data_IF_838594056681
#
_entry.id   IF_838594056681
#
_cell.length_a   1.000
_cell.length_b   1.000
_cell.length_c   1.000
_cell.angle_alpha   90.00
_cell.angle_beta   90.00
_cell.angle_gamma   90.00
#
_symmetry.space_group_name_H-M   'P 1'
#
loop_
_entity.id
_entity.type
_entity.pdbx_description
1 polymer ?
#
# COMPACT_ATOMS: atom_id res chain seq x y z
N UNK A 1 34.73 16.73 -7.77
CA UNK A 1 33.67 17.01 -6.99
C UNK A 1 33.18 18.40 -6.85
N UNK A 2 33.42 19.59 -7.22
CA UNK A 2 33.16 20.80 -7.00
C UNK A 2 31.49 21.23 -8.53
N UNK A 3 31.91 20.26 -9.38
CA UNK A 3 30.75 20.50 -10.32
C UNK A 3 29.19 20.14 -10.24
N UNK A 4 29.52 18.60 -9.63
CA UNK A 4 28.22 18.49 -8.71
C UNK A 4 27.32 19.14 -7.79
N UNK A 5 27.89 19.53 -6.72
CA UNK A 5 27.32 20.41 -6.63
C UNK A 5 26.52 21.61 -6.45
N UNK A 6 26.78 21.84 -8.21
CA UNK A 6 26.05 23.30 -8.45
C UNK A 6 24.95 22.49 -9.25
N UNK A 7 24.79 21.32 -9.85
CA UNK A 7 23.50 21.13 -10.45
C UNK A 7 22.58 21.04 -9.65
N UNK A 8 22.77 20.44 -7.99
CA UNK A 8 21.82 20.29 -7.25
C UNK A 8 20.94 21.01 -6.53
N UNK A 9 21.36 22.89 -6.74
CA UNK A 9 20.23 23.34 -7.07
C UNK A 9 19.34 23.84 -7.88
N UNK A 10 19.31 22.74 -9.07
CA UNK A 10 18.41 23.17 -10.20
C UNK A 10 17.39 22.21 -10.18
N UNK A 11 17.20 20.90 -8.55
CA UNK A 11 16.71 20.09 -8.44
C UNK A 11 16.19 19.90 -6.95
N UNK A 12 14.26 20.29 -6.95
CA UNK A 12 13.63 20.01 -6.10
C UNK A 12 13.01 18.93 -5.71
N UNK A 13 13.83 18.23 -4.61
CA UNK A 13 13.33 16.81 -4.44
C UNK A 13 12.40 16.25 -2.93
N UNK A 14 11.66 16.15 -3.20
CA UNK A 14 10.72 15.90 -1.96
C UNK A 14 11.18 14.96 -1.00
N UNK A 15 11.27 15.14 0.49
CA UNK A 15 11.67 14.30 1.33
C UNK A 15 11.45 12.77 1.49
N UNK A 16 10.16 12.81 0.76
CA UNK A 16 9.84 11.66 0.88
C UNK A 16 10.22 10.24 -0.27
N UNK A 17 11.09 10.68 -1.13
CA UNK A 17 11.48 10.02 -2.45
C UNK A 17 12.87 9.66 -2.01
N UNK A 18 12.98 9.33 -0.64
CA UNK A 18 14.14 8.28 -0.30
C UNK A 18 13.74 6.88 -0.74
N UNK A 19 14.49 6.57 -1.38
CA UNK A 19 14.33 5.06 -1.99
C UNK A 19 15.48 4.07 -0.95
N UNK A 20 15.04 4.39 -0.06
CA UNK A 20 16.02 3.09 1.15
C UNK A 20 15.07 1.86 0.79
N UNK A 21 15.71 1.14 1.15
CA UNK A 21 15.77 -0.48 0.34
C UNK A 21 15.52 -0.78 -0.34
N UNK A 22 15.72 -0.31 -2.11
CA UNK A 22 15.22 -0.65 -2.87
C UNK A 22 16.32 -1.68 -3.43
N UNK A 23 17.37 -1.64 -3.03
CA UNK A 23 18.07 -2.59 -2.78
C UNK A 23 18.17 -4.17 -2.61
N UNK A 24 17.02 -4.37 -1.50
CA UNK A 24 16.50 -5.49 -1.49
C UNK A 24 15.47 -6.13 -2.49
N UNK A 25 15.28 -5.13 -3.12
CA UNK A 25 13.54 -5.75 -4.37
C UNK A 25 14.80 -7.15 -4.98
N UNK A 26 15.73 -6.96 -5.47
CA UNK A 26 15.66 -8.12 -6.24
C UNK A 26 16.10 -9.59 -5.16
N UNK A 27 16.43 -9.08 -3.69
CA UNK A 27 17.23 -10.55 -3.48
C UNK A 27 15.58 -10.73 -2.40
N UNK A 28 14.54 -10.18 -2.88
CA UNK A 28 13.51 -10.67 -2.02
C UNK A 28 12.73 -10.76 -2.71
N UNK A 29 12.31 -10.48 -3.94
CA UNK A 29 11.78 -11.40 -5.41
C UNK A 29 12.32 -12.78 -5.16
N UNK A 30 13.62 -13.08 -5.15
CA UNK A 30 14.54 -14.25 -5.57
C UNK A 30 13.71 -15.07 -4.06
N UNK A 31 13.62 -14.70 -2.98
CA UNK A 31 13.33 -15.40 -1.95
C UNK A 31 12.00 -15.79 -1.85
N UNK A 32 10.99 -14.84 -2.37
CA UNK A 32 9.58 -14.94 -2.70
C UNK A 32 9.20 -16.04 -3.41
N UNK A 33 9.90 -15.95 -4.82
CA UNK A 33 10.10 -16.75 -6.04
C UNK A 33 10.17 -18.53 -5.44
N UNK A 34 11.61 -18.32 -4.51
CA UNK A 34 12.01 -19.45 -3.78
C UNK A 34 11.49 -20.18 -2.84
N UNK A 35 10.22 -19.47 -2.52
CA UNK A 35 10.01 -19.72 -0.91
C UNK A 35 10.89 -19.91 0.28
N UNK A 36 11.99 -19.41 0.12
CA UNK A 36 12.99 -19.22 1.04
C UNK A 36 12.89 -17.74 2.09
N UNK A 37 13.06 -18.26 3.25
CA UNK A 37 13.13 -17.84 4.88
C UNK A 37 14.15 -16.64 4.57
N UNK A 38 13.37 -15.59 5.37
CA UNK A 38 13.93 -13.86 5.35
C UNK A 38 14.20 -13.86 6.72
N UNK A 39 15.29 -13.40 6.99
CA UNK A 39 15.65 -13.05 8.63
C UNK A 39 16.14 -11.49 8.51
N UNK A 40 15.74 -10.93 9.32
CA UNK A 40 15.91 -9.41 9.16
C UNK A 40 15.98 -8.65 10.60
N UNK A 41 16.25 -7.19 11.27
CA UNK A 41 15.88 -6.60 11.89
C UNK A 41 15.31 -5.13 11.31
N UNK A 42 14.13 -4.83 12.17
CA UNK A 42 12.97 -3.93 12.04
C UNK A 42 13.24 -3.05 12.50
N UNK A 43 13.20 -1.80 12.43
CA UNK A 43 12.94 -0.55 13.30
C UNK A 43 11.46 -0.08 13.32
N UNK A 44 11.05 0.15 14.27
CA UNK A 44 10.25 0.72 14.49
C UNK A 44 9.76 1.77 14.78
N UNK A 45 9.07 3.32 13.42
CA UNK A 45 9.81 4.68 13.78
C UNK A 45 8.47 5.17 15.05
N UNK A 46 7.91 4.58 15.06
CA UNK A 46 7.11 5.41 16.61
C UNK A 46 7.61 5.39 17.72
N UNK A 47 8.68 3.99 17.84
CA UNK A 47 9.44 3.70 19.34
C UNK A 47 10.70 4.02 19.10
N UNK A 48 11.13 3.68 17.79
CA UNK A 48 12.78 3.74 17.65
C UNK A 48 12.96 1.98 17.92
N UNK A 49 12.52 1.39 18.96
CA UNK A 49 12.86 0.05 18.64
C UNK A 49 13.01 -0.88 17.58
N UNK A 50 13.90 -2.00 17.73
CA UNK A 50 14.51 -2.68 16.66
C UNK A 50 14.28 -3.85 17.31
N UNK A 51 13.13 -4.92 15.87
CA UNK A 51 12.90 -6.32 16.28
C UNK A 51 13.28 -7.25 15.09
N UNK A 52 14.22 -8.25 15.34
CA UNK A 52 14.56 -9.22 14.46
C UNK A 52 13.69 -10.18 14.08
N UNK A 53 13.20 -10.35 12.87
CA UNK A 53 11.97 -11.24 11.99
C UNK A 53 12.53 -12.31 11.57
N UNK A 54 11.97 -13.29 11.84
CA UNK A 54 12.11 -14.43 10.72
C UNK A 54 10.64 -14.41 9.93
N UNK A 55 10.78 -14.39 8.59
CA UNK A 55 9.44 -14.51 7.91
C UNK A 55 9.98 -15.73 6.61
N UNK A 56 8.31 -15.65 6.29
CA UNK A 56 7.64 -16.07 4.94
C UNK A 56 7.19 -15.19 3.62
N UNK A 57 7.90 -14.51 3.07
CA UNK A 57 7.73 -13.47 2.14
C UNK A 57 7.13 -13.87 0.92
N UNK A 58 5.87 -13.09 1.05
CA UNK A 58 4.69 -13.69 -0.10
C UNK A 58 4.32 -12.60 -1.09
N UNK A 59 4.75 -11.14 -0.75
CA UNK A 59 4.62 -10.70 -1.55
C UNK A 59 5.24 -9.10 -1.70
N UNK A 60 5.63 -7.97 -2.75
CA UNK A 60 6.09 -7.19 -2.58
C UNK A 60 5.20 -6.13 -2.98
N UNK A 61 4.66 -4.97 -2.10
CA UNK A 61 3.90 -3.82 -2.76
C UNK A 61 4.31 -2.48 -2.77
N UNK A 62 4.44 -1.62 -3.92
CA UNK A 62 4.97 0.06 -3.75
C UNK A 62 3.62 0.65 -3.32
N UNK A 63 3.79 1.30 -2.23
CA UNK A 63 2.44 2.16 -1.59
C UNK A 63 3.75 3.78 -1.79
N UNK A 64 2.90 4.64 -2.04
CA UNK A 64 3.45 6.38 -2.46
C UNK A 64 4.82 6.09 -1.77
N UNK A 65 5.29 5.60 -2.70
CA UNK A 65 6.59 6.00 -3.27
C UNK A 65 7.65 5.32 -1.71
N UNK A 66 6.83 4.38 -1.19
CA UNK A 66 7.88 3.56 -0.86
C UNK A 66 7.25 1.85 -1.04
N UNK A 67 8.43 0.93 -1.14
CA UNK A 67 8.69 -0.59 -0.80
C UNK A 67 8.00 -1.72 0.15
N UNK A 68 7.07 -2.11 0.47
CA UNK A 68 6.24 -3.15 1.71
C UNK A 68 6.92 -4.64 1.13
N UNK A 69 7.39 -5.15 2.37
CA UNK A 69 7.03 -6.49 1.78
C UNK A 69 6.23 -6.75 2.96
N UNK A 70 5.16 -7.82 2.63
CA UNK A 70 4.21 -8.61 3.22
C UNK A 70 4.54 -9.80 3.42
N UNK A 71 4.63 -10.31 4.23
CA UNK A 71 5.15 -11.75 5.13
C UNK A 71 4.30 -12.49 5.99
N UNK A 72 4.73 -13.69 6.47
CA UNK A 72 3.60 -14.36 7.40
C UNK A 72 5.08 -14.70 8.48
N UNK A 73 4.78 -14.00 9.30
CA UNK A 73 5.98 -14.34 10.72
C UNK A 73 4.86 -15.08 11.71
N UNK A 74 5.92 -16.74 11.09
CA UNK A 74 5.53 -18.09 12.14
C UNK A 74 5.39 -17.58 13.32
N UNK A 75 6.06 -17.22 14.28
CA UNK A 75 6.04 -16.82 15.20
C UNK A 75 5.36 -15.97 16.70
N UNK A 76 4.27 -15.28 15.22
CA UNK A 76 3.16 -14.57 15.60
C UNK A 76 1.69 -15.19 15.18
N UNK A 77 1.77 -15.89 13.92
CA UNK A 77 0.95 -16.91 13.45
C UNK A 77 0.21 -15.97 12.40
N UNK A 78 0.45 -14.59 12.34
CA UNK A 78 0.20 -13.56 11.26
C UNK A 78 1.07 -13.01 10.25
N UNK A 79 0.18 -12.40 9.42
CA UNK A 79 0.78 -11.74 8.31
C UNK A 79 1.04 -10.29 8.92
N UNK A 80 2.53 -10.06 8.29
CA UNK A 80 2.42 -8.25 8.75
C UNK A 80 2.91 -7.61 7.52
N UNK A 81 3.55 -6.17 7.64
CA UNK A 81 3.42 -5.60 6.06
C UNK A 81 4.89 -4.65 6.81
N UNK A 82 6.20 -4.82 6.52
CA UNK A 82 7.35 -4.27 6.64
C UNK A 82 7.86 -3.30 5.18
N UNK A 83 8.05 -2.06 6.06
CA UNK A 83 8.64 -1.15 5.15
C UNK A 83 10.28 -1.46 5.07
N UNK A 84 10.44 -1.40 3.63
CA UNK A 84 11.95 -2.19 3.32
C UNK A 84 13.12 -0.56 3.54
N UNK A 85 12.31 0.26 3.96
CA UNK A 85 13.45 1.63 4.59
C UNK A 85 14.08 1.59 5.70
N UNK A 86 13.34 0.46 6.76
CA UNK A 86 12.82 0.41 7.92
C UNK A 86 14.33 -1.15 7.95
N UNK A 87 14.50 -1.91 7.49
CA UNK A 87 14.98 -3.19 7.66
C UNK A 87 16.54 -2.77 7.32
N UNK A 88 16.87 -3.38 8.75
CA UNK A 88 18.34 -3.02 8.70
C UNK A 88 19.75 -4.21 8.02
N UNK A 89 19.90 -4.97 9.37
CA UNK A 89 20.60 -6.39 8.84
C UNK A 89 19.41 -7.41 8.24
N UNK A 90 19.74 -8.07 7.29
CA UNK A 90 19.40 -8.64 6.01
C UNK A 90 19.88 -10.07 5.88
N UNK A 91 19.54 -11.45 6.22
CA UNK A 91 20.00 -12.49 5.68
C UNK A 91 18.81 -13.55 5.18
N UNK A 92 19.30 -14.54 4.56
CA UNK A 92 18.94 -15.62 3.92
C UNK A 92 19.29 -17.03 4.56
N UNK A 93 18.66 -17.19 5.68
CA UNK A 93 19.25 -18.38 6.26
C UNK A 93 19.12 -20.12 5.98
N UNK A 94 19.17 -19.69 4.66
CA UNK A 94 19.17 -21.07 3.56
C UNK A 94 17.87 -22.25 3.86
N UNK A 95 16.79 -21.90 4.13
CA UNK A 95 15.63 -22.76 4.66
C UNK A 95 14.92 -22.24 3.74
N UNK A 96 13.51 -23.15 3.25
CA UNK A 96 12.60 -23.22 2.75
C UNK A 96 11.06 -23.40 3.39
N UNK A 97 10.10 -22.63 3.34
CA UNK A 97 8.75 -23.04 3.53
C UNK A 97 7.42 -23.33 2.69
N UNK A 98 7.01 -24.26 3.20
CA UNK A 98 5.68 -24.58 2.32
C UNK A 98 4.77 -23.73 2.40
N UNK A 99 4.47 -23.33 0.93
CA UNK A 99 3.55 -22.59 0.54
C UNK A 99 1.94 -22.60 1.38
N UNK A 100 1.09 -22.09 2.10
CA UNK A 100 -0.07 -22.99 2.25
C UNK A 100 -1.05 -22.31 1.44
N UNK A 101 -2.22 -22.84 0.83
CA UNK A 101 -3.53 -21.89 0.02
C UNK A 101 -3.57 -21.17 0.80
N UNK A 102 -4.58 -21.08 2.27
CA UNK A 102 -4.56 -19.61 2.75
C UNK A 102 -4.08 -18.75 3.01
N UNK A 103 -2.81 -18.99 3.36
CA UNK A 103 -1.58 -18.29 2.74
C UNK A 103 -1.82 -17.15 1.47
N UNK A 104 -1.66 -18.20 0.57
CA UNK A 104 -1.72 -17.32 -0.83
C UNK A 104 -3.11 -16.12 -0.86
N UNK A 105 -4.19 -16.75 -0.24
CA UNK A 105 -5.38 -16.25 -0.77
C UNK A 105 -4.91 -14.72 0.71
N UNK A 106 -4.81 -14.88 1.52
CA UNK A 106 -4.32 -13.70 2.37
C UNK A 106 -3.25 -12.71 1.52
N UNK A 107 -2.35 -12.98 0.84
CA UNK A 107 -1.52 -12.28 0.06
C UNK A 107 -1.97 -12.01 -1.40
N UNK A 108 -3.20 -12.76 -2.11
CA UNK A 108 -3.86 -12.00 -3.08
C UNK A 108 -5.01 -10.94 -2.35
N UNK A 109 -5.54 -10.91 -1.28
CA UNK A 109 -6.33 -10.19 -0.97
C UNK A 109 -5.57 -8.91 -0.59
N UNK A 110 -4.03 -9.01 0.01
CA UNK A 110 -3.09 -7.59 0.26
C UNK A 110 -3.12 -6.85 -1.40
N UNK A 111 -3.15 -7.88 -1.87
CA UNK A 111 -3.47 -6.81 -3.43
C UNK A 111 -4.78 -6.56 -3.86
N UNK A 112 -5.58 -6.60 -2.96
CA UNK A 112 -6.88 -6.02 -3.75
C UNK A 112 -7.48 -5.02 -2.63
N UNK A 113 -6.04 -4.28 -2.07
CA UNK A 113 -6.61 -2.97 -1.32
C UNK A 113 -5.62 -2.18 -1.65
N UNK A 114 -5.96 -0.85 -1.86
CA UNK A 114 -5.52 0.67 -1.62
C UNK A 114 -4.69 0.88 -1.00
N UNK A 115 -3.44 1.38 -0.43
CA UNK A 115 -2.31 1.57 0.62
C UNK A 115 -1.97 0.14 1.35
N UNK A 116 -1.93 -0.49 2.51
CA UNK A 116 -1.36 -0.88 3.47
C UNK A 116 -2.27 -2.01 4.50
N UNK A 117 -3.51 -1.33 4.51
CA UNK A 117 -4.42 -2.03 5.44
C UNK A 117 -5.25 -3.08 4.64
N UNK A 118 -5.29 -4.47 4.76
CA UNK A 118 -6.04 -5.94 4.35
C UNK A 118 -7.01 -5.81 5.12
N UNK A 119 -6.82 -5.55 6.55
CA UNK A 119 -7.83 -6.68 7.47
C UNK A 119 -9.01 -5.10 7.80
N UNK A 120 -9.97 -4.40 7.26
CA UNK A 120 -10.12 -3.33 7.89
C UNK A 120 -11.28 -3.32 8.86
N UNK A 121 -11.74 -2.77 9.84
CA UNK A 121 -11.49 -3.16 11.43
C UNK A 121 -11.86 -4.66 11.43
N UNK A 122 -9.84 -4.79 11.68
CA UNK A 122 -9.98 -5.95 11.95
C UNK A 122 -10.78 -7.26 11.13
N UNK A 123 -11.28 -6.85 10.94
CA UNK A 123 -11.76 -7.70 9.59
C UNK A 123 -11.67 -8.88 8.29
N UNK A 124 -11.07 -9.89 8.82
CA UNK A 124 -10.79 -10.91 7.81
C UNK A 124 -11.27 -11.22 6.38
N UNK A 125 -12.53 -10.88 6.34
CA UNK A 125 -13.42 -11.81 5.58
C UNK A 125 -14.08 -10.20 4.47
N UNK A 126 -13.44 -9.10 4.87
CA UNK A 126 -13.93 -7.97 4.17
C UNK A 126 -14.06 -8.44 2.58
N UNK A 127 -15.33 -8.14 1.78
CA UNK A 127 -15.69 -8.51 0.99
C UNK A 127 -14.51 -7.45 -0.24
N UNK A 128 -14.51 -7.98 -1.61
CA UNK A 128 -14.20 -6.94 -2.72
C UNK A 128 -15.47 -6.75 -3.16
N UNK A 129 -15.46 -4.89 -3.53
CA UNK A 129 -16.23 -4.37 -3.77
C UNK A 129 -16.54 -3.26 -5.23
N UNK A 130 -17.23 -3.70 -5.77
CA UNK A 130 -17.12 -2.65 -6.74
C UNK A 130 -16.81 -1.49 -6.61
N UNK A 131 -15.95 -0.65 -6.62
CA UNK A 131 -16.19 1.14 -6.21
C UNK A 131 -16.15 1.58 -7.28
N UNK A 132 -17.26 2.96 -7.37
CA UNK A 132 -17.83 3.59 -8.31
C UNK A 132 -17.49 4.85 -7.79
N UNK A 133 -16.77 5.77 -8.62
CA UNK A 133 -16.94 7.34 -8.44
C UNK A 133 -16.63 7.97 -9.62
N UNK A 134 -17.76 8.98 -9.54
CA UNK A 134 -17.78 10.16 -10.71
C UNK A 134 -16.95 11.40 -10.37
N UNK A 135 -16.57 12.13 -11.63
CA UNK A 135 -15.24 13.05 -11.54
C UNK A 135 -16.19 14.35 -12.19
N UNK A 136 -16.34 14.95 -11.35
CA UNK A 136 -16.96 16.34 -12.02
C UNK A 136 -15.57 17.37 -12.70
N UNK A 137 -14.65 16.91 -12.43
CA UNK A 137 -13.31 17.87 -13.12
C UNK A 137 -12.55 16.54 -13.79
N UNK A 138 -12.73 17.17 -15.47
CA UNK A 138 -12.05 16.29 -16.47
C UNK A 138 -10.70 15.98 -16.49
N UNK A 139 -10.21 16.77 -15.71
CA UNK A 139 -8.27 16.92 -15.82
C UNK A 139 -7.89 16.05 -14.75
N UNK A 140 -8.66 15.85 -13.25
CA UNK A 140 -8.74 15.29 -12.56
C UNK A 140 -8.86 13.86 -13.18
N UNK A 141 -9.91 13.20 -14.08
CA UNK A 141 -9.64 12.11 -14.73
C UNK A 141 -9.24 11.60 -15.61
N UNK A 142 -8.50 12.57 -16.04
CA UNK A 142 -7.11 12.59 -17.14
C UNK A 142 -6.05 11.98 -16.18
N UNK A 143 -5.54 12.39 -15.12
CA UNK A 143 -4.62 12.52 -14.30
C UNK A 143 -4.74 10.91 -13.68
N UNK A 144 -5.92 10.12 -12.88
CA UNK A 144 -6.06 9.50 -12.98
C UNK A 144 -6.14 7.86 -13.65
N UNK A 145 -5.88 8.05 -14.88
CA UNK A 145 -6.31 7.63 -16.04
C UNK A 145 -4.31 7.44 -16.32
N UNK A 146 -3.75 8.38 -16.33
CA UNK A 146 -2.57 8.66 -16.35
C UNK A 146 -1.46 7.68 -15.15
N UNK A 147 -2.43 7.83 -13.80
CA UNK A 147 -1.67 6.91 -13.15
C UNK A 147 -2.47 6.29 -11.98
N UNK A 148 -2.91 5.25 -12.26
CA UNK A 148 -4.23 4.52 -11.80
C UNK A 148 -3.89 4.04 -10.47
N UNK A 149 -4.86 4.18 -9.71
CA UNK A 149 -5.01 4.12 -8.16
C UNK A 149 -4.71 2.50 -8.02
N UNK A 150 -5.09 1.64 -8.78
CA UNK A 150 -5.40 0.21 -8.48
C UNK A 150 -5.09 -0.72 -10.02
N UNK A 151 -4.70 -1.37 -10.16
CA UNK A 151 -4.77 -2.15 -11.11
C UNK A 151 -6.07 -2.58 -11.90
N UNK A 152 -7.05 -2.70 -11.00
CA UNK A 152 -8.68 -2.89 -11.39
C UNK A 152 -9.14 -2.23 -12.30
N UNK A 153 -8.29 -0.66 -11.93
CA UNK A 153 -9.22 0.30 -12.43
C UNK A 153 -9.61 0.25 -14.11
N UNK A 154 -11.09 0.81 -14.43
CA UNK A 154 -11.61 0.81 -15.55
C UNK A 154 -12.26 2.76 -15.83
N UNK A 155 -11.91 3.30 -16.28
CA UNK A 155 -12.74 4.83 -16.90
C UNK A 155 -13.83 4.52 -17.77
N UNK A 156 -15.23 4.94 -17.83
CA UNK A 156 -16.16 4.75 -18.62
C UNK A 156 -16.77 6.09 -18.03
N UNK A 157 -16.56 7.15 -19.18
CA UNK A 157 -17.07 8.37 -19.43
C UNK A 157 -16.63 9.43 -17.88
N UNK A 158 -17.34 9.88 -17.31
CA UNK A 158 -16.91 10.70 -15.43
C UNK A 158 -16.66 9.45 -14.81
N UNK A 159 -17.12 8.38 -14.73
CA UNK A 159 -16.72 7.38 -13.72
C UNK A 159 -15.76 6.53 -13.71
N UNK A 160 -15.01 6.42 -12.35
CA UNK A 160 -13.86 5.48 -12.94
C UNK A 160 -14.28 3.74 -11.23
N UNK A 161 -13.63 3.27 -11.66
CA UNK A 161 -14.78 2.09 -10.82
C UNK A 161 -13.09 1.09 -10.86
N UNK A 162 -13.55 0.49 -9.56
CA UNK A 162 -11.88 -0.15 -9.18
C UNK A 162 -12.99 -1.76 -8.04
N UNK A 163 -11.93 -2.64 -8.39
CA UNK A 163 -12.28 -3.85 -7.74
C UNK A 163 -11.71 -3.68 -6.14
N UNK A 164 -11.96 -3.60 -5.16
CA UNK A 164 -11.30 -2.76 -4.19
C UNK A 164 -11.92 -3.75 -2.41
N UNK A 165 -11.26 -3.89 -1.41
CA UNK A 165 -11.43 -3.89 -0.34
C UNK A 165 -11.95 -2.90 0.26
N UNK A 166 -12.93 -2.34 0.85
CA UNK A 166 -12.97 -0.83 1.28
C UNK A 166 -12.20 -0.30 2.46
N UNK A 167 -11.27 0.07 2.63
CA UNK A 167 -10.46 0.67 3.89
C UNK A 167 -10.17 1.85 4.09
N UNK A 168 -9.58 2.53 5.44
CA UNK A 168 -9.48 4.12 5.89
C UNK A 168 -8.69 4.65 4.80
N UNK A 169 -7.40 3.96 3.85
CA UNK A 169 -6.63 4.71 3.37
C UNK A 169 -7.14 5.01 2.01
N UNK A 170 -8.16 4.17 1.04
CA UNK A 170 -9.09 4.35 0.26
C UNK A 170 -10.11 5.25 0.38
N UNK A 171 -10.79 5.53 1.74
CA UNK A 171 -11.58 6.73 2.13
C UNK A 171 -10.85 7.66 2.17
N UNK A 172 -9.58 8.13 2.81
CA UNK A 172 -8.66 9.59 3.11
C UNK A 172 -8.55 9.88 1.60
N UNK A 173 -8.02 8.82 0.51
CA UNK A 173 -7.78 8.71 -0.86
C UNK A 173 -8.65 9.95 -1.37
N UNK A 174 -9.82 9.10 -1.46
CA UNK A 174 -11.19 9.71 -2.10
C UNK A 174 -11.90 10.89 -1.31
N UNK A 175 -11.63 11.06 0.12
CA UNK A 175 -12.10 12.73 0.35
C UNK A 175 -10.81 14.04 0.00
N UNK A 176 -9.96 13.46 -0.57
CA UNK A 176 -8.56 14.00 -0.81
C UNK A 176 -8.93 14.67 -2.08
N UNK A 177 -10.13 14.09 -2.99
CA UNK A 177 -10.80 14.83 -4.16
C UNK A 177 -11.66 16.19 -3.66
N UNK A 178 -12.36 15.91 -2.65
CA UNK A 178 -12.75 17.03 -2.38
C UNK A 178 -14.42 16.90 -3.66
N UNK A 179 -14.78 18.49 -3.43
CA UNK A 179 -15.74 18.38 -4.23
C UNK A 179 -16.19 17.90 -5.84
N UNK A 180 -14.46 17.21 -6.60
CA UNK A 180 -14.31 17.07 -7.46
C UNK A 180 -14.77 15.59 -7.73
N UNK A 181 -14.93 15.21 -6.76
CA UNK A 181 -15.61 13.46 -6.58
C UNK A 181 -16.78 13.47 -5.77
N UNK A 182 -17.78 11.99 -6.14
CA UNK A 182 -18.53 11.82 -5.60
C UNK A 182 -18.59 10.01 -5.96
N UNK A 183 -19.05 9.21 -4.63
CA UNK A 183 -18.84 8.32 -4.95
C UNK A 183 -20.11 7.65 -5.02
N UNK A 184 -20.16 6.69 -5.85
CA UNK A 184 -21.44 6.16 -6.47
C UNK A 184 -21.94 4.49 -6.08
N UNK A 185 -20.77 4.17 -5.94
CA UNK A 185 -20.89 2.61 -5.13
C UNK A 185 -19.60 2.29 -4.23
N UNK A 186 -19.65 1.81 -2.97
CA UNK A 186 -21.07 0.66 -2.48
C UNK A 186 -21.38 1.89 -1.62
N UNK A 187 -22.93 2.18 -1.69
CA UNK A 187 -23.57 2.85 -0.42
C UNK A 187 -23.25 3.33 0.59
N UNK A 188 -22.35 1.87 1.46
CA UNK A 188 -21.87 2.29 2.82
C UNK A 188 -21.10 3.17 2.82
N UNK A 189 -19.96 2.90 1.58
CA UNK A 189 -18.91 4.14 1.74
C UNK A 189 -19.20 5.22 1.16
N UNK A 190 -20.16 5.76 0.75
CA UNK A 190 -20.80 6.78 0.49
C UNK A 190 -21.09 7.57 1.36
N UNK A 191 -21.88 7.00 2.77
CA UNK A 191 -22.33 7.66 3.24
C UNK A 191 -21.25 7.69 4.43
N UNK A 192 -20.39 6.79 4.68
CA UNK A 192 -19.01 6.91 5.77
C UNK A 192 -18.08 8.46 4.94
N UNK A 193 -18.29 8.51 3.43
CA UNK A 193 -17.50 10.27 3.13
C UNK A 193 -18.54 11.09 3.25
N UNK A 194 -19.75 10.88 2.72
CA UNK A 194 -20.43 12.01 3.40
C UNK A 194 -20.57 12.52 4.77
N UNK A 195 -20.80 11.43 5.55
CA UNK A 195 -20.74 11.70 7.32
C UNK A 195 -19.48 12.68 7.68
N UNK A 196 -18.16 12.05 7.18
CA UNK A 196 -17.09 12.54 7.21
C UNK A 196 -16.66 13.81 6.78
N UNK A 197 -16.93 14.19 5.55
CA UNK A 197 -17.43 15.41 4.99
C UNK A 197 -18.08 16.48 5.69
N UNK A 198 -19.04 16.36 6.56
CA UNK A 198 -20.17 16.88 7.40
C UNK A 198 -19.72 17.04 8.60
N UNK A 199 -18.76 16.12 9.39
CA UNK A 199 -18.26 16.26 10.09
C UNK A 199 -16.63 17.52 10.44
N UNK A 200 -16.07 17.38 9.10
CA UNK A 200 -15.35 18.38 8.57
C UNK A 200 -15.82 19.88 8.60
N UNK A 201 -16.95 20.05 7.75
CA UNK A 201 -17.61 21.04 7.78
C UNK A 201 -18.47 21.63 9.22
N UNK A 202 -18.62 21.06 10.01
CA UNK A 202 -18.71 21.76 11.38
C UNK A 202 -17.76 22.51 12.10
N UNK A 203 -16.00 21.95 11.68
CA UNK A 203 -14.89 22.77 12.41
C UNK A 203 -14.36 23.84 12.02
N UNK A 204 -15.28 24.43 10.58
CA UNK A 204 -15.17 25.93 9.81
C UNK A 204 -16.52 26.96 10.27
#
# INVERSE_FOLDING_TARGET
MREQRGLLRYLSISPTTRFKGVKLLPHLLRAIRGSEVVAFEHTNYATGASTCYEVHPYLLKEFAGRWYLFAYVPDKEAFRTFGLDRIGFYSLPGRHFTRKPEREETARRFDRVYGLVYEPGQRKDAPVESVRVKFYDASMLRHLAALPLHASQRIEGDTAEWQLIVNPELENKLLSYGECAEVLTPESLRQRIAGRLREALTRY
#
